data_IF_270475871152
#
_entry.id   IF_270475871152
#
_cell.length_a   1.000
_cell.length_b   1.000
_cell.length_c   1.000
_cell.angle_alpha   90.00
_cell.angle_beta   90.00
_cell.angle_gamma   90.00
#
_symmetry.space_group_name_H-M   'P 1'
#
loop_
_entity.id
_entity.type
_entity.pdbx_description
1 polymer ?
#
# COMPACT_ATOMS: atom_id res chain seq x y z
N UNK A 1 -8.30 -9.29 18.53
CA UNK A 1 -6.69 -9.54 18.18
C UNK A 1 -6.48 -8.55 17.57
N UNK A 2 -4.84 -7.98 17.72
CA UNK A 2 -4.34 -7.08 16.82
C UNK A 2 -3.31 -7.93 15.17
N UNK A 3 -4.12 -8.06 14.12
CA UNK A 3 -3.90 -9.68 13.48
C UNK A 3 -3.00 -9.39 12.93
N UNK A 4 -2.70 -8.10 12.26
CA UNK A 4 -1.75 -7.61 11.31
C UNK A 4 0.05 -7.98 11.86
N UNK A 5 0.45 -7.22 13.19
CA UNK A 5 1.37 -7.99 13.62
C UNK A 5 2.08 -9.04 14.23
N UNK A 6 1.01 -9.95 13.45
CA UNK A 6 1.41 -11.65 13.84
C UNK A 6 1.27 -12.06 12.59
N UNK A 7 0.74 -11.48 11.85
CA UNK A 7 0.89 -11.67 9.94
C UNK A 7 2.07 -11.50 9.28
N UNK A 8 2.65 -10.37 9.19
CA UNK A 8 3.83 -9.90 8.91
C UNK A 8 4.97 -10.05 9.56
N UNK A 9 6.14 -10.58 9.28
CA UNK A 9 7.43 -10.41 9.76
C UNK A 9 7.81 -9.27 10.12
N UNK A 10 7.94 -8.28 10.62
CA UNK A 10 7.66 -6.72 10.36
C UNK A 10 9.88 -6.63 10.92
N UNK A 11 10.26 -7.35 11.27
CA UNK A 11 11.81 -7.24 11.22
C UNK A 11 12.85 -7.08 9.76
N UNK A 12 11.67 -8.19 8.51
CA UNK A 12 12.16 -8.25 7.53
C UNK A 12 12.09 -7.02 6.46
N UNK A 13 10.82 -6.06 7.03
CA UNK A 13 10.70 -4.83 6.28
C UNK A 13 11.32 -4.26 6.29
N UNK A 14 11.80 -3.20 5.35
CA UNK A 14 12.26 -1.54 5.51
C UNK A 14 11.75 -0.65 4.84
N UNK A 15 12.39 0.53 4.97
CA UNK A 15 12.01 1.94 4.16
C UNK A 15 11.72 1.49 2.46
N UNK A 16 10.37 1.40 1.82
CA UNK A 16 10.35 1.28 0.26
C UNK A 16 10.89 2.59 -0.21
N UNK A 17 11.64 3.29 -0.58
CA UNK A 17 11.74 4.80 -0.86
C UNK A 17 11.01 4.67 -2.77
N UNK A 18 9.80 4.01 -3.25
CA UNK A 18 9.37 4.58 -4.42
C UNK A 18 9.63 5.69 -5.09
N UNK A 19 9.79 6.53 -5.81
CA UNK A 19 9.09 7.49 -6.67
C UNK A 19 7.96 8.03 -6.19
N UNK A 20 7.38 8.93 -4.90
CA UNK A 20 6.04 8.90 -4.21
C UNK A 20 5.60 10.32 -5.67
N UNK A 21 5.33 10.16 -6.76
CA UNK A 21 4.96 11.24 -8.06
C UNK A 21 3.33 11.70 -7.61
N UNK A 22 2.91 13.12 -7.46
CA UNK A 22 1.34 12.96 -7.46
C UNK A 22 0.90 13.62 -9.03
N UNK A 23 2.04 13.33 -10.17
CA UNK A 23 1.93 14.55 -11.07
C UNK A 23 2.65 13.36 -12.33
N UNK A 24 3.48 12.82 -12.16
CA UNK A 24 4.12 12.22 -13.40
C UNK A 24 4.98 10.81 -12.89
N UNK A 25 4.95 9.78 -13.78
CA UNK A 25 6.42 9.19 -14.16
C UNK A 25 7.80 9.55 -14.11
N UNK A 26 7.45 10.81 -14.52
CA UNK A 26 9.22 11.81 -14.59
C UNK A 26 9.54 12.91 -13.64
N UNK A 27 8.47 13.02 -12.95
CA UNK A 27 8.58 14.29 -12.47
C UNK A 27 9.57 14.50 -11.31
N UNK A 28 9.98 16.12 -11.03
CA UNK A 28 11.12 16.28 -10.27
C UNK A 28 10.62 17.11 -8.77
N UNK A 29 9.30 16.37 -8.92
CA UNK A 29 8.60 17.40 -7.43
C UNK A 29 8.16 16.12 -6.28
N UNK A 30 8.75 16.77 -5.59
CA UNK A 30 8.33 14.96 -4.37
C UNK A 30 7.34 15.82 -3.39
N UNK A 31 5.93 16.03 -3.85
CA UNK A 31 5.12 16.12 -3.01
C UNK A 31 4.14 14.30 -2.92
N UNK A 32 5.07 13.50 -2.15
CA UNK A 32 4.32 12.33 -1.80
C UNK A 32 2.84 12.40 -1.92
N UNK A 33 2.51 10.98 -2.43
CA UNK A 33 1.52 10.43 -1.81
C UNK A 33 1.85 9.88 -0.84
N UNK A 34 0.61 10.52 0.60
CA UNK A 34 0.58 9.96 1.66
C UNK A 34 0.55 8.85 1.96
N UNK A 35 2.05 8.29 2.32
CA UNK A 35 2.42 7.10 2.74
C UNK A 35 3.51 6.64 3.43
N UNK A 36 3.92 5.76 4.63
CA UNK A 36 5.28 5.34 4.80
C UNK A 36 5.51 4.18 4.44
N UNK A 37 6.10 3.93 2.93
CA UNK A 37 5.38 2.62 2.71
C UNK A 37 6.91 1.58 3.16
N UNK A 38 6.86 0.57 3.46
CA UNK A 38 7.29 -0.63 4.33
C UNK A 38 7.50 -1.63 3.09
N UNK A 39 8.90 -2.59 2.88
CA UNK A 39 8.61 -3.74 1.86
C UNK A 39 9.69 -4.89 2.58
N UNK A 40 9.90 -5.80 2.22
CA UNK A 40 10.60 -7.04 2.21
C UNK A 40 11.32 -7.28 1.25
N UNK A 41 11.15 -6.38 -0.10
CA UNK A 41 12.16 -6.57 -1.51
C UNK A 41 11.17 -7.87 -2.21
N UNK A 42 10.62 -8.99 -1.84
CA UNK A 42 10.39 -9.97 -2.26
C UNK A 42 8.80 -9.71 -3.10
N UNK A 43 7.70 -9.26 -2.34
CA UNK A 43 6.59 -9.05 -3.07
C UNK A 43 5.78 -8.37 -2.34
N UNK A 44 6.04 -7.90 -1.14
CA UNK A 44 5.30 -7.03 0.00
C UNK A 44 5.36 -5.79 0.19
N UNK A 45 4.51 -5.10 0.15
CA UNK A 45 3.81 -3.29 0.29
C UNK A 45 3.02 -2.94 1.28
N UNK A 46 3.72 -1.98 2.14
CA UNK A 46 2.40 -1.68 3.18
C UNK A 46 2.45 -0.11 3.35
N UNK A 47 1.82 0.23 3.20
CA UNK A 47 1.61 2.19 3.41
C UNK A 47 0.67 2.10 4.18
N UNK A 48 0.54 2.95 5.26
CA UNK A 48 0.35 3.83 6.54
C UNK A 48 -0.37 4.39 5.78
N UNK A 49 -1.79 4.96 5.54
CA UNK A 49 -2.49 5.95 4.62
C UNK A 49 -3.20 6.91 6.29
N UNK A 50 -3.09 8.01 6.22
CA UNK A 50 -3.84 9.15 7.39
C UNK A 50 -5.05 9.64 6.75
N UNK A 51 -6.03 9.42 7.93
CA UNK A 51 -7.44 9.73 7.39
C UNK A 51 -7.73 10.96 6.52
N UNK A 52 -6.45 11.78 6.60
CA UNK A 52 -6.88 13.20 5.63
C UNK A 52 -6.64 12.75 4.87
N UNK A 53 -6.22 11.84 3.97
CA UNK A 53 -6.24 11.10 2.77
C UNK A 53 -7.25 10.49 1.85
N UNK A 54 -7.72 11.04 1.38
CA UNK A 54 -9.30 10.16 0.26
C UNK A 54 -8.60 8.75 -0.78
N UNK A 55 -7.08 9.09 -1.10
CA UNK A 55 -6.41 7.85 -1.55
C UNK A 55 -4.75 8.16 -1.01
N UNK A 56 -4.14 6.68 -2.11
CA UNK A 56 -2.94 6.52 -2.50
C UNK A 56 -2.60 6.25 -3.68
N UNK A 57 -1.76 6.53 -4.22
CA UNK A 57 -1.34 5.95 -5.56
C UNK A 57 0.22 5.51 -5.19
N UNK A 58 0.03 4.42 -5.88
CA UNK A 58 1.29 3.28 -5.53
C UNK A 58 2.11 3.04 -7.08
N UNK A 59 3.26 2.88 -6.83
CA UNK A 59 3.77 2.22 -7.89
C UNK A 59 4.81 1.24 -7.40
N UNK A 60 4.91 -0.48 -7.85
CA UNK A 60 5.33 -1.40 -6.91
C UNK A 60 5.82 -2.10 -8.49
N UNK A 61 6.82 -2.70 -8.84
CA UNK A 61 7.15 -3.74 -9.39
C UNK A 61 6.43 -4.29 -9.83
N UNK A 62 6.11 -4.95 -11.02
CA UNK A 62 5.46 -5.86 -11.93
C UNK A 62 5.73 -7.35 -11.10
N UNK A 63 4.73 -8.19 -11.17
CA UNK A 63 4.52 -9.29 -10.37
C UNK A 63 4.69 -9.87 -11.57
N UNK A 64 5.11 -11.63 -11.79
CA UNK A 64 5.41 -12.32 -12.65
C UNK A 64 4.09 -12.77 -13.30
N UNK A 65 2.82 -13.11 -12.20
CA UNK A 65 1.37 -13.00 -12.31
C UNK A 65 0.26 -12.30 -12.99
N UNK A 66 0.84 -11.27 -13.19
CA UNK A 66 0.44 -10.23 -13.44
C UNK A 66 -0.99 -9.44 -12.51
N UNK A 67 -0.93 -10.13 -11.11
CA UNK A 67 -1.77 -10.41 -10.49
C UNK A 67 -1.51 -9.43 -9.07
N UNK A 68 -2.40 -9.04 -8.15
CA UNK A 68 -2.09 -7.97 -6.84
C UNK A 68 -3.04 -8.81 -5.94
N UNK A 69 -2.51 -9.49 -4.60
CA UNK A 69 -3.50 -9.23 -3.82
C UNK A 69 -3.45 -8.15 -2.90
N UNK A 70 -4.95 -7.74 -2.78
CA UNK A 70 -4.53 -5.72 -2.17
C UNK A 70 -5.45 -5.99 -0.89
N UNK A 71 -5.03 -5.75 0.33
CA UNK A 71 -5.33 -5.67 1.16
C UNK A 71 -5.46 -4.37 2.19
N UNK A 72 -6.76 -3.80 2.61
CA UNK A 72 -7.58 -3.09 3.49
C UNK A 72 -7.09 -3.25 4.73
N UNK A 73 -6.38 -2.58 5.71
CA UNK A 73 -6.99 -3.00 7.06
C UNK A 73 -6.91 -1.63 8.00
N UNK A 74 -8.02 -1.90 8.53
CA UNK A 74 -8.53 -0.78 9.71
C UNK A 74 -7.32 -0.80 11.15
N UNK A 75 -7.02 0.15 11.39
CA UNK A 75 -6.23 0.11 12.76
C UNK A 75 -6.95 0.05 13.48
N UNK A 76 -7.70 1.02 14.07
CA UNK A 76 -8.97 1.22 14.98
C UNK A 76 -9.41 -0.10 15.09
N UNK A 77 -10.48 -0.43 14.07
CA UNK A 77 -11.44 -1.67 14.14
C UNK A 77 -10.78 -2.75 14.02
N UNK A 78 -9.74 -3.39 13.57
CA UNK A 78 -8.83 -4.63 12.79
C UNK A 78 -9.56 -5.18 11.68
N UNK A 79 -11.05 -4.43 11.38
CA UNK A 79 -11.26 -5.14 9.96
C UNK A 79 -10.35 -5.02 8.82
N UNK A 80 -10.32 -6.09 7.82
CA UNK A 80 -9.77 -6.22 6.54
C UNK A 80 -10.74 -6.42 5.52
N UNK A 81 -10.37 -5.78 4.05
CA UNK A 81 -10.96 -6.02 3.14
C UNK A 81 -10.05 -6.39 2.20
N UNK A 82 -10.31 -7.64 1.11
CA UNK A 82 -9.07 -8.19 0.46
C UNK A 82 -9.59 -8.29 -1.13
N UNK A 83 -9.16 -8.29 -2.00
CA UNK A 83 -9.32 -8.19 -3.53
C UNK A 83 -8.06 -8.96 -3.89
N UNK A 84 -8.31 -9.71 -4.96
CA UNK A 84 -7.06 -9.98 -6.34
C UNK A 84 -7.62 -8.68 -7.82
N UNK A 85 -6.64 -8.67 -8.21
CA UNK A 85 -6.65 -7.48 -8.91
C UNK A 85 -5.58 -7.41 -10.21
N UNK A 86 -5.83 -7.52 -11.56
CA UNK A 86 -5.03 -7.14 -12.33
C UNK A 86 -3.47 -6.12 -12.05
N UNK A 87 -2.31 -6.41 -12.31
CA UNK A 87 -1.37 -5.27 -11.55
C UNK A 87 -1.36 -4.00 -12.98
N UNK A 88 -1.68 -2.70 -12.18
CA UNK A 88 -1.27 -1.53 -12.93
C UNK A 88 -0.26 -0.81 -12.43
N UNK A 89 0.64 -0.62 -13.26
CA UNK A 89 2.00 0.35 -13.03
C UNK A 89 2.19 1.05 -11.87
N UNK A 90 0.69 2.39 -11.92
CA UNK A 90 0.08 3.43 -11.51
C UNK A 90 -1.20 3.09 -11.02
N UNK A 91 -1.43 2.66 -9.77
CA UNK A 91 -2.74 2.54 -9.40
C UNK A 91 -3.07 3.39 -8.06
N UNK A 92 -4.54 4.08 -8.25
CA UNK A 92 -4.74 4.74 -7.14
C UNK A 92 -5.68 3.70 -6.27
N UNK A 93 -5.81 3.92 -4.86
CA UNK A 93 -6.29 3.09 -3.64
C UNK A 93 -7.06 4.12 -2.91
N UNK A 94 -8.48 3.86 -2.69
CA UNK A 94 -9.07 4.59 -1.79
C UNK A 94 -9.32 3.60 -0.25
N UNK A 95 -9.66 4.25 0.66
CA UNK A 95 -10.05 3.47 1.88
C UNK A 95 -11.95 3.40 1.10
N UNK A 96 -12.22 1.73 2.39
CA UNK A 96 -13.41 1.82 1.91
C UNK A 96 -14.28 2.82 3.56
N UNK A 97 -13.43 2.78 4.05
CA UNK A 97 -13.80 3.59 5.07
C UNK A 97 -13.38 4.70 5.58
N UNK A 98 -14.57 5.96 4.96
CA UNK A 98 -14.12 7.36 4.88
C UNK A 98 -14.09 7.88 6.03
N UNK A 99 -12.84 9.07 6.07
CA UNK A 99 -12.64 9.68 7.37
C UNK A 99 -11.42 8.65 8.52
N UNK A 100 -11.25 7.37 7.72
CA UNK A 100 -10.20 6.38 8.65
C UNK A 100 -9.37 6.37 8.36
N UNK A 101 -7.60 6.58 8.95
CA UNK A 101 -6.45 5.88 8.87
C UNK A 101 -6.90 3.97 7.93
N UNK A 102 -6.16 3.95 7.52
CA UNK A 102 -5.77 2.52 7.48
C UNK A 102 -4.03 1.99 6.59
N UNK A 103 -4.30 0.60 6.62
CA UNK A 103 -3.02 -0.26 6.41
C UNK A 103 -3.45 -0.33 4.99
N UNK A 104 -2.80 -0.15 3.23
CA UNK A 104 -2.81 -0.69 2.61
C UNK A 104 -1.92 -1.64 2.33
N UNK A 105 -2.53 -2.97 2.09
CA UNK A 105 -0.96 -4.04 1.91
C UNK A 105 -1.32 -4.51 0.82
N UNK A 106 -0.21 -4.71 -0.14
CA UNK A 106 -0.23 -4.94 -1.81
C UNK A 106 0.88 -5.92 -1.82
N UNK A 107 0.68 -7.18 -2.04
CA UNK A 107 1.24 -8.50 -2.27
C UNK A 107 0.77 -9.39 -3.60
N UNK A 108 2.23 -9.60 -4.76
CA UNK A 108 2.19 -10.16 -6.01
C UNK A 108 1.54 -11.71 -5.40
N UNK A 109 0.77 -12.24 -6.12
CA UNK A 109 0.14 -13.26 -6.02
C UNK A 109 1.22 -14.40 -7.14
#
# INVERSE_FOLDING_TARGET
MNTLFTKYNFNELKAYKPKLTINSRIGIDNFSTSGYPLTNDKSLYLYFVPKENDFINTVIPKPESNQVKVTYFNIFTGETKEEIETYQMFKSYSSPWKGQAFVLIVESV
#
